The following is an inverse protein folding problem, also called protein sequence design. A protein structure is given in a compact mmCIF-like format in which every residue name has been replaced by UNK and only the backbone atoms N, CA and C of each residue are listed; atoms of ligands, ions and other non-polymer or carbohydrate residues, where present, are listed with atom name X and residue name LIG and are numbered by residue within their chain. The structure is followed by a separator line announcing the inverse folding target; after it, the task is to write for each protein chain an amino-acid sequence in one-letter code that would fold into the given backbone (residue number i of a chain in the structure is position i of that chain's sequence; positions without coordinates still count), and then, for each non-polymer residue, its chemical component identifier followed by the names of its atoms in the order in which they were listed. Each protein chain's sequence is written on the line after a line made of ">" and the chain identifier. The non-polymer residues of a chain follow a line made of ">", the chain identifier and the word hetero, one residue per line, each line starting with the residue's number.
data_IF_460595947964
#
_entry.id   IF_460595947964
#
_cell.length_a   1.000
_cell.length_b   1.000
_cell.length_c   1.000
_cell.angle_alpha   90.00
_cell.angle_beta   90.00
_cell.angle_gamma   90.00
#
_symmetry.space_group_name_H-M   'P 1'
#
loop_
_entity.id
_entity.type
_entity.pdbx_description
1 polymer ?
#
# COMPACT_ATOMS: atom_id res chain seq x y z
N UNK A 1 0.94 14.95 17.42
CA UNK A 1 1.36 13.26 17.47
C UNK A 1 3.14 13.59 17.82
N UNK A 2 3.24 12.55 18.82
CA UNK A 2 4.30 11.92 19.70
C UNK A 2 4.57 10.82 20.23
N UNK A 3 6.06 10.46 20.30
CA UNK A 3 6.11 9.08 20.31
C UNK A 3 5.63 8.57 21.55
N UNK A 4 5.61 9.30 22.95
CA UNK A 4 4.58 8.89 24.05
C UNK A 4 3.38 8.14 23.56
N UNK A 5 2.45 9.29 22.91
CA UNK A 5 1.14 8.80 22.24
C UNK A 5 0.98 7.53 21.39
N UNK A 6 2.17 7.52 20.68
CA UNK A 6 1.75 6.45 19.59
C UNK A 6 2.36 4.82 20.32
N UNK A 7 3.51 5.58 21.32
CA UNK A 7 2.93 4.19 22.52
C UNK A 7 2.17 3.69 23.22
N UNK A 8 1.38 4.75 23.96
CA UNK A 8 0.77 4.48 24.23
C UNK A 8 -0.54 3.42 23.68
N UNK A 9 -1.07 4.14 22.39
CA UNK A 9 -1.86 3.43 21.63
C UNK A 9 -1.65 1.93 21.06
N UNK A 10 -0.18 1.82 20.94
CA UNK A 10 0.38 0.30 20.68
C UNK A 10 -0.22 -0.62 22.07
N UNK A 11 0.21 0.15 23.62
CA UNK A 11 -0.21 -0.83 24.09
C UNK A 11 -1.49 -1.16 24.54
N UNK A 12 -2.53 -0.25 24.06
CA UNK A 12 -4.06 0.04 24.09
C UNK A 12 -4.28 -0.93 23.13
N UNK A 13 -4.01 -0.95 22.30
CA UNK A 13 -4.32 -1.76 21.17
C UNK A 13 -4.01 -3.26 21.38
N UNK A 14 -2.76 -3.73 21.34
CA UNK A 14 -2.09 -4.54 22.08
C UNK A 14 -3.01 -5.64 22.82
N UNK A 15 -3.98 -4.57 24.25
CA UNK A 15 -4.95 -5.36 25.14
C UNK A 15 -5.79 -5.79 24.48
N UNK A 16 -6.57 -4.71 23.36
CA UNK A 16 -7.68 -5.06 23.09
C UNK A 16 -7.40 -6.20 21.67
N UNK A 17 -6.50 -6.25 21.39
CA UNK A 17 -6.07 -7.48 20.63
C UNK A 17 -6.23 -8.63 20.58
N UNK A 18 -5.61 -8.54 22.43
CA UNK A 18 -5.20 -9.94 23.03
C UNK A 18 -4.15 -10.71 22.50
N UNK A 19 -3.39 -9.87 21.68
CA UNK A 19 -2.32 -10.31 21.58
C UNK A 19 -1.22 -9.13 21.22
N UNK A 20 0.62 -9.17 20.68
CA UNK A 20 0.62 -8.25 19.83
C UNK A 20 0.52 -7.66 18.63
N UNK A 21 1.43 -6.70 18.41
CA UNK A 21 1.40 -6.05 17.05
C UNK A 21 2.21 -6.81 15.89
N UNK A 22 1.71 -7.53 14.77
CA UNK A 22 2.93 -7.50 13.66
C UNK A 22 3.84 -7.21 14.09
N UNK A 23 5.04 -7.75 13.84
CA UNK A 23 6.66 -7.61 14.97
C UNK A 23 7.20 -6.76 14.12
N UNK A 24 7.10 -6.68 12.88
CA UNK A 24 7.94 -5.15 11.81
C UNK A 24 6.97 -3.86 11.72
N UNK A 25 5.70 -4.13 11.97
CA UNK A 25 4.61 -3.00 12.03
C UNK A 25 4.85 -2.20 13.81
N UNK A 26 5.11 -3.46 14.61
CA UNK A 26 4.78 -2.63 15.66
C UNK A 26 6.29 -1.76 16.13
N UNK A 27 7.54 -2.37 15.60
CA UNK A 27 8.77 -2.34 15.54
C UNK A 27 9.04 -1.04 14.78
N UNK A 28 8.17 -0.74 13.61
CA UNK A 28 8.06 0.95 13.03
C UNK A 28 7.22 1.76 13.71
N UNK A 29 6.23 1.48 14.55
CA UNK A 29 5.26 2.29 15.29
C UNK A 29 5.96 2.69 16.47
N UNK A 30 7.20 1.72 17.02
CA UNK A 30 7.98 2.31 18.40
C UNK A 30 9.46 2.75 18.13
N UNK A 31 9.67 2.97 17.03
CA UNK A 31 11.12 3.30 16.84
C UNK A 31 10.92 4.92 16.59
N UNK A 32 11.48 5.74 17.59
CA UNK A 32 11.49 7.19 18.12
C UNK A 32 12.67 7.87 17.30
N UNK A 33 13.68 7.02 16.59
CA UNK A 33 14.51 7.33 15.29
C UNK A 33 14.42 7.91 14.13
N UNK A 34 12.96 7.81 13.70
CA UNK A 34 12.52 8.00 12.62
C UNK A 34 11.92 9.60 12.65
N UNK A 35 12.19 10.51 12.21
CA UNK A 35 11.86 11.68 12.70
C UNK A 35 10.89 12.25 11.70
N UNK A 36 10.63 11.30 10.59
CA UNK A 36 9.71 11.60 9.73
C UNK A 36 7.73 11.22 10.17
N UNK A 37 8.29 10.79 10.78
CA UNK A 37 6.44 9.58 11.70
C UNK A 37 5.88 11.15 12.36
N UNK A 38 6.45 12.34 12.92
CA UNK A 38 5.97 13.38 13.64
C UNK A 38 5.60 14.28 13.03
N UNK A 39 6.05 14.51 11.77
CA UNK A 39 6.07 15.75 10.77
C UNK A 39 4.22 16.31 10.82
N UNK A 40 3.31 15.51 11.16
CA UNK A 40 1.43 16.39 10.76
C UNK A 40 1.59 16.63 9.16
N UNK A 41 2.41 16.46 8.55
CA UNK A 41 2.39 16.06 6.92
C UNK A 41 1.93 15.01 6.44
N UNK A 42 0.41 14.96 5.82
CA UNK A 42 -0.12 13.51 5.51
C UNK A 42 0.21 13.29 3.84
N UNK A 43 1.19 14.07 3.35
CA UNK A 43 2.08 13.95 2.55
C UNK A 43 3.00 13.33 2.57
N UNK A 44 3.87 12.80 3.60
CA UNK A 44 4.68 11.98 4.36
C UNK A 44 4.41 10.75 4.74
N UNK A 45 4.83 9.70 4.09
CA UNK A 45 4.49 8.48 3.80
C UNK A 45 4.09 7.71 5.35
N UNK A 46 5.58 7.83 6.14
CA UNK A 46 5.58 7.69 7.51
C UNK A 46 4.76 8.14 8.67
N UNK A 47 4.16 9.67 8.35
CA UNK A 47 3.16 10.15 9.20
C UNK A 47 1.62 9.45 8.76
N UNK A 48 1.53 9.38 7.62
CA UNK A 48 0.25 8.53 7.50
C UNK A 48 0.31 7.56 8.06
N UNK A 49 0.88 6.63 7.86
CA UNK A 49 0.92 5.50 8.81
C UNK A 49 0.39 5.94 9.92
N UNK A 50 1.14 6.67 10.83
CA UNK A 50 1.17 6.65 12.41
C UNK A 50 -0.15 7.77 12.51
N UNK A 51 -0.80 8.46 11.81
CA UNK A 51 -1.94 8.92 11.84
C UNK A 51 -3.27 8.36 11.78
N UNK A 52 -3.52 7.06 10.82
CA UNK A 52 -4.06 5.94 10.83
C UNK A 52 -4.25 4.96 11.53
N UNK A 53 -3.44 4.74 12.25
CA UNK A 53 -3.21 3.98 13.58
C UNK A 53 -4.07 4.96 14.79
N UNK A 54 -3.69 5.86 14.85
CA UNK A 54 -4.11 6.72 15.97
C UNK A 54 -5.08 7.55 15.88
N UNK A 55 -5.64 7.73 14.69
CA UNK A 55 -7.22 8.62 14.53
C UNK A 55 -7.68 8.13 12.67
N UNK A 56 -8.23 6.64 12.83
CA UNK A 56 -8.41 6.02 11.20
C UNK A 56 -9.49 6.44 11.10
N UNK A 57 -10.55 7.34 11.98
CA UNK A 57 -12.00 7.94 11.62
C UNK A 57 -11.87 9.40 10.68
N UNK A 58 -10.73 10.12 11.27
CA UNK A 58 -10.22 11.27 10.32
C UNK A 58 -10.38 11.12 8.93
N UNK A 59 -9.62 9.71 8.21
CA UNK A 59 -9.33 9.60 7.18
C UNK A 59 -10.37 8.56 6.71
N UNK A 60 -11.31 7.36 7.21
CA UNK A 60 -12.11 6.54 7.02
C UNK A 60 -13.40 6.74 7.64
N UNK A 61 -14.45 6.38 6.74
CA UNK A 61 -16.08 6.34 7.09
C UNK A 61 -16.36 5.83 8.44
N UNK A 62 -15.17 4.39 9.09
CA UNK A 62 -16.01 3.74 9.98
C UNK A 62 -14.39 3.67 10.58
N UNK A 63 -14.65 3.77 11.98
CA UNK A 63 -12.99 2.95 13.50
C UNK A 63 -13.05 1.56 12.36
N UNK A 64 -11.87 0.80 12.79
CA UNK A 64 -11.53 -0.72 12.65
C UNK A 64 -11.64 -1.30 14.08
N UNK A 65 -12.36 -2.62 13.89
CA UNK A 65 -12.93 -3.38 14.73
C UNK A 65 -12.27 -4.62 15.27
N UNK A 66 -11.01 -3.91 16.44
CA UNK A 66 -10.17 -4.97 16.56
C UNK A 66 -10.70 -6.16 17.70
N UNK A 67 -11.13 -6.33 18.04
CA UNK A 67 -12.07 -7.24 18.92
C UNK A 67 -12.59 -8.44 18.17
N UNK A 68 -12.72 -8.34 16.63
CA UNK A 68 -12.63 -9.50 16.07
C UNK A 68 -11.79 -10.02 14.96
N UNK A 69 -11.64 -10.99 14.46
CA UNK A 69 -11.28 -11.52 13.80
C UNK A 69 -11.13 -11.13 11.95
N UNK A 70 -9.80 -10.84 11.53
CA UNK A 70 -10.34 -10.49 10.19
C UNK A 70 -11.05 -12.07 9.51
N UNK A 71 -11.52 -11.91 8.88
CA UNK A 71 -12.44 -13.12 8.41
C UNK A 71 -11.68 -13.88 7.23
N UNK A 72 -11.62 -13.07 6.07
CA UNK A 72 -10.49 -13.47 4.73
C UNK A 72 -9.40 -13.95 5.09
N UNK A 73 -9.23 -14.43 3.96
CA UNK A 73 -8.24 -15.79 3.87
C UNK A 73 -7.06 -15.11 2.47
N UNK A 74 -5.67 -15.55 1.83
CA UNK A 74 -5.71 -15.64 0.76
C UNK A 74 -6.54 -16.51 -0.53
N UNK A 75 -6.75 -17.47 0.25
CA UNK A 75 -7.71 -18.68 -0.89
C UNK A 75 -8.93 -17.92 -0.92
N UNK A 76 -9.23 -17.11 0.08
CA UNK A 76 -10.67 -16.68 0.02
C UNK A 76 -10.98 -15.47 0.49
N UNK A 77 -10.15 -14.20 -0.37
CA UNK A 77 -10.60 -13.18 -0.56
C UNK A 77 -11.98 -12.64 -0.28
N UNK A 78 -12.44 -11.17 -0.31
CA UNK A 78 -14.09 -10.71 -0.33
C UNK A 78 -13.55 -10.07 -1.77
N UNK A 79 -14.25 -10.75 -3.05
CA UNK A 79 -14.29 -10.03 -4.58
C UNK A 79 -15.88 -10.42 -4.23
N UNK A 80 -16.99 -9.56 -4.66
CA UNK A 80 -18.43 -8.94 -4.92
C UNK A 80 -18.44 -8.34 -5.62
N UNK A 81 -19.75 -8.24 -6.26
CA UNK A 81 -20.16 -6.96 -6.95
C UNK A 81 -21.38 -6.98 -5.84
N UNK A 82 -22.02 -5.28 -6.49
CA UNK A 82 -23.12 -4.95 -5.86
C UNK A 82 -24.33 -5.85 -6.43
N UNK A 83 -25.43 -5.98 -5.57
CA UNK A 83 -26.38 -6.76 -6.47
C UNK A 83 -27.22 -5.67 -7.76
N UNK A 84 -27.35 -6.66 -8.81
CA UNK A 84 -27.71 -5.46 -9.74
C UNK A 84 -28.88 -4.64 -9.91
N UNK A 85 -29.90 -5.56 -8.94
CA UNK A 85 -31.39 -4.95 -8.03
C UNK A 85 -31.23 -3.65 -7.69
N UNK A 86 -30.23 -3.08 -7.61
CA UNK A 86 -29.50 -1.70 -6.99
C UNK A 86 -29.54 -0.69 -8.18
N UNK A 87 -28.87 -0.84 -9.28
CA UNK A 87 -28.82 -0.11 -10.51
C UNK A 87 -30.16 -0.52 -11.25
N UNK A 88 -30.66 -1.70 -11.21
CA UNK A 88 -31.93 -1.82 -11.84
C UNK A 88 -33.07 -0.98 -11.33
N UNK A 89 -33.18 -0.77 -9.85
CA UNK A 89 -34.40 0.48 -9.23
C UNK A 89 -33.77 1.73 -9.66
N UNK A 90 -32.30 2.16 -9.54
CA UNK A 90 -31.77 3.48 -9.99
C UNK A 90 -32.06 4.19 -11.42
N UNK A 91 -31.90 3.16 -12.19
CA UNK A 91 -32.57 3.50 -13.55
C UNK A 91 -33.84 3.61 -13.56
N UNK A 92 -34.38 3.01 -13.02
CA UNK A 92 -36.09 3.11 -12.74
C UNK A 92 -36.67 4.58 -12.01
N UNK A 93 -35.81 4.74 -11.19
CA UNK A 93 -35.98 5.76 -10.18
C UNK A 93 -36.80 7.11 -11.15
N UNK A 94 -38.29 7.66 -10.92
CA UNK A 94 -38.80 8.74 -11.51
C UNK A 94 -38.40 9.70 -10.41
N UNK A 95 -38.29 9.98 -9.64
CA UNK A 95 -37.83 10.78 -8.68
C UNK A 95 -36.53 10.92 -7.46
N UNK A 96 -36.21 12.08 -7.18
CA UNK A 96 -34.94 12.40 -6.57
C UNK A 96 -35.31 11.46 -5.01
N UNK A 97 -36.34 11.30 -4.99
CA UNK A 97 -37.03 10.72 -3.50
C UNK A 97 -36.59 9.53 -3.30
N UNK A 98 -37.12 8.83 -4.14
CA UNK A 98 -37.01 7.28 -4.65
C UNK A 98 -35.49 6.77 -5.07
N UNK A 99 -34.57 7.78 -5.57
CA UNK A 99 -33.65 7.74 -6.05
C UNK A 99 -32.74 7.19 -4.14
N UNK A 100 -33.02 8.63 -4.06
CA UNK A 100 -32.13 8.72 -2.34
C UNK A 100 -32.29 7.54 -1.66
N UNK A 101 -33.71 7.02 -1.60
CA UNK A 101 -34.09 6.20 -0.76
C UNK A 101 -33.10 4.38 -1.16
N UNK A 102 -33.16 4.57 -2.12
CA UNK A 102 -32.36 3.35 -3.08
C UNK A 102 -31.14 3.40 -2.78
N UNK A 103 -30.61 4.79 -2.78
CA UNK A 103 -28.82 4.70 -2.49
C UNK A 103 -28.72 4.25 -1.03
N UNK A 104 -29.66 5.11 -0.21
CA UNK A 104 -29.46 4.76 1.76
C UNK A 104 -29.83 3.28 1.78
N UNK A 105 -30.21 2.29 0.99
CA UNK A 105 -30.47 1.65 1.11
C UNK A 105 -29.04 0.22 0.57
N UNK A 106 -28.95 1.07 -0.26
CA UNK A 106 -27.32 0.01 -0.95
C UNK A 106 -26.28 0.74 -0.36
N UNK A 107 -26.18 1.75 0.65
CA UNK A 107 -25.23 2.11 2.00
C UNK A 107 -25.23 0.79 2.90
N UNK A 108 -26.74 0.81 3.24
CA UNK A 108 -26.73 0.02 4.36
C UNK A 108 -26.45 -1.70 3.67
N UNK A 109 -26.72 -1.52 3.14
CA UNK A 109 -25.58 -3.10 2.13
C UNK A 109 -24.35 -3.35 2.22
N UNK A 110 -24.08 -1.97 1.53
CA UNK A 110 -22.55 -1.95 1.28
C UNK A 110 -21.91 -2.03 3.19
N UNK A 111 -22.50 -1.49 4.08
CA UNK A 111 -22.24 -1.39 5.32
C UNK A 111 -21.82 -2.65 6.46
N UNK A 112 -23.58 -3.05 6.17
CA UNK A 112 -23.44 -4.39 6.77
C UNK A 112 -22.89 -5.81 5.88
N UNK A 113 -22.60 -6.25 4.75
CA UNK A 113 -22.25 -7.04 3.94
C UNK A 113 -20.90 -7.05 3.96
N UNK A 114 -20.17 -6.05 3.57
CA UNK A 114 -18.93 -5.67 3.36
C UNK A 114 -18.00 -5.11 4.20
N UNK A 115 -18.10 -4.04 4.28
CA UNK A 115 -17.65 -3.13 5.28
C UNK A 115 -17.47 -3.50 6.69
N UNK A 116 -18.26 -3.59 7.04
CA UNK A 116 -18.15 -4.49 9.06
C UNK A 116 -17.65 -5.27 9.23
N UNK A 117 -17.45 -6.56 8.03
CA UNK A 117 -16.79 -7.66 8.04
C UNK A 117 -15.12 -7.35 7.64
N UNK A 118 -15.05 -6.37 6.74
CA UNK A 118 -13.75 -6.10 6.26
C UNK A 118 -12.32 -5.12 7.15
N UNK A 119 -13.74 -4.49 8.16
CA UNK A 119 -13.12 -3.36 9.17
C UNK A 119 -12.26 -4.34 10.57
N UNK A 120 -12.76 -5.60 10.62
CA UNK A 120 -12.06 -6.03 11.66
C UNK A 120 -11.03 -6.61 11.41
N UNK A 121 -10.26 -6.61 12.89
CA UNK A 121 -8.75 -7.29 13.23
C UNK A 121 -7.83 -6.89 12.14
N UNK A 122 -7.91 -5.77 11.56
CA UNK A 122 -6.99 -4.68 10.91
C UNK A 122 -7.05 -3.12 10.77
N UNK A 123 -5.75 -2.84 10.65
CA UNK A 123 -5.40 -1.16 10.51
C UNK A 123 -5.15 -1.23 9.19
N UNK A 124 -5.66 0.13 9.05
CA UNK A 124 -5.17 1.23 7.84
C UNK A 124 -4.10 1.51 7.89
N UNK A 125 -3.29 1.56 6.31
CA UNK A 125 -2.04 2.27 6.48
C UNK A 125 -1.39 3.47 5.75
N UNK A 126 -2.56 3.53 4.57
CA UNK A 126 -2.01 4.14 3.18
C UNK A 126 -3.85 4.64 3.13
N UNK A 127 -4.01 6.24 2.04
CA UNK A 127 -5.38 5.98 1.10
C UNK A 127 -4.62 6.35 0.06
N UNK A 128 -5.26 4.67 -1.07
CA UNK A 128 -4.39 5.41 -2.03
C UNK A 128 -5.14 6.16 -3.32
N UNK A 129 -6.20 6.66 -2.53
CA UNK A 129 -7.33 7.60 -3.70
C UNK A 129 -8.64 6.63 -3.80
N UNK A 130 -9.57 7.08 -3.98
CA UNK A 130 -10.76 6.63 -4.97
C UNK A 130 -11.08 5.52 -3.98
N UNK A 131 -10.99 5.79 -2.79
CA UNK A 131 -11.98 4.76 -1.85
C UNK A 131 -10.89 3.35 -1.61
N UNK A 132 -9.83 3.07 -1.90
CA UNK A 132 -8.72 2.86 -2.23
C UNK A 132 -7.67 2.46 -1.01
N UNK A 133 -7.63 1.90 0.19
CA UNK A 133 -6.68 1.79 1.28
C UNK A 133 -5.73 0.23 0.86
N UNK A 134 -4.55 0.78 1.28
CA UNK A 134 -3.97 -0.45 1.89
C UNK A 134 -3.71 -0.59 3.27
N UNK A 135 -4.50 -1.88 3.94
CA UNK A 135 -4.85 -2.40 5.04
C UNK A 135 -3.55 -2.89 5.85
N UNK A 136 -3.42 -3.52 6.65
CA UNK A 136 -2.13 -4.74 7.87
C UNK A 136 -3.49 -5.47 8.44
N UNK A 137 -3.34 -6.76 8.54
CA UNK A 137 -4.40 -7.40 9.57
C UNK A 137 -3.56 -7.72 10.62
N UNK A 138 -4.12 -7.28 11.73
CA UNK A 138 -3.80 -7.07 13.29
C UNK A 138 -4.59 -8.65 14.09
N UNK A 139 -5.04 -8.93 13.38
CA UNK A 139 -5.89 -10.66 14.04
C UNK A 139 -6.36 -11.38 12.97
N UNK A 140 -6.90 -12.61 13.49
CA UNK A 140 -6.88 -13.74 12.28
C UNK A 140 -6.09 -14.29 11.76
N UNK A 141 -6.80 -15.26 10.81
CA UNK A 141 -6.47 -15.77 9.89
C UNK A 141 -4.83 -15.54 8.81
N UNK A 142 -5.21 -13.94 8.54
CA UNK A 142 -3.89 -13.24 7.44
C UNK A 142 -3.39 -12.68 8.74
N UNK A 143 -3.53 -12.77 9.82
CA UNK A 143 -2.35 -12.05 10.67
C UNK A 143 -1.18 -11.65 9.87
N UNK A 144 -0.57 -10.03 9.82
CA UNK A 144 0.62 -9.69 9.54
C UNK A 144 1.04 -9.60 7.87
N UNK A 145 -0.22 -10.16 7.37
CA UNK A 145 -0.37 -9.37 5.45
C UNK A 145 -0.80 -8.44 5.60
N UNK A 146 -0.49 -7.91 4.08
CA UNK A 146 -0.60 -6.12 4.17
C UNK A 146 -1.96 -7.10 2.53
N UNK A 147 -3.31 -5.79 2.98
CA UNK A 147 -3.89 -6.19 2.09
C UNK A 147 -4.81 -4.74 1.15
N UNK A 148 -5.53 -4.99 0.28
CA UNK A 148 -5.91 -4.01 -0.64
C UNK A 148 -7.05 -4.07 0.47
N UNK A 149 -8.06 -2.41 0.45
CA UNK A 149 -9.51 -2.64 0.74
C UNK A 149 -9.94 -1.41 -0.03
N UNK A 150 -11.05 -1.98 -0.58
CA UNK A 150 -11.28 -1.43 -1.91
C UNK A 150 -13.16 -1.31 -1.39
N UNK A 151 -13.81 -0.78 -1.01
CA UNK A 151 -15.35 -1.05 -0.99
C UNK A 151 -15.84 0.22 -1.87
N UNK A 152 -16.72 0.35 -2.50
CA UNK A 152 -17.11 1.09 -3.32
C UNK A 152 -18.80 0.72 -3.44
N UNK A 153 -19.30 1.88 -4.32
CA UNK A 153 -21.01 1.72 -4.57
C UNK A 153 -21.24 0.15 -5.41
N UNK A 154 -19.95 0.13 -5.97
CA UNK A 154 -20.34 -1.03 -7.31
C UNK A 154 -19.74 -2.04 -6.83
N UNK A 155 -19.12 -2.28 -6.11
CA UNK A 155 -18.39 -3.74 -5.39
C UNK A 155 -17.30 -3.59 -4.14
N UNK A 156 -16.68 -4.49 -3.63
CA UNK A 156 -15.69 -5.25 -2.60
C UNK A 156 -14.70 -5.60 -3.62
N UNK A 157 -13.48 -4.93 -3.49
CA UNK A 157 -11.98 -5.82 -3.35
C UNK A 157 -11.33 -6.02 -2.66
N UNK A 158 -11.70 -6.60 -1.62
CA UNK A 158 -10.24 -7.15 0.02
C UNK A 158 -9.69 -7.80 -0.30
N UNK A 159 -8.53 -8.55 -0.76
CA UNK A 159 -7.37 -9.05 -1.28
C UNK A 159 -5.93 -8.99 -0.88
N UNK A 160 -5.07 -10.06 -0.45
CA UNK A 160 -3.77 -9.83 0.18
C UNK A 160 -3.29 -9.41 -0.81
N UNK A 161 -1.76 -8.11 -0.75
CA UNK A 161 -0.84 -8.14 -1.60
C UNK A 161 0.10 -9.44 -1.47
N UNK A 162 0.69 -9.49 -2.97
CA UNK A 162 1.66 -10.40 -3.39
C UNK A 162 2.89 -9.79 -3.15
N UNK A 163 3.89 -10.16 -3.11
CA UNK A 163 5.42 -9.49 -3.10
C UNK A 163 5.47 -9.40 -4.63
N UNK A 164 6.46 -8.65 -5.14
CA UNK A 164 6.15 -8.34 -6.77
C UNK A 164 7.15 -9.35 -7.63
N UNK A 165 8.39 -9.86 -6.78
CA UNK A 165 9.51 -10.71 -7.14
C UNK A 165 9.27 -12.28 -6.34
N UNK A 166 9.13 -12.55 -5.79
CA UNK A 166 9.18 -13.59 -4.70
C UNK A 166 7.74 -14.56 -4.60
N UNK A 167 6.28 -13.30 -5.24
CA UNK A 167 4.89 -14.04 -5.08
C UNK A 167 4.70 -14.56 -4.22
N UNK A 168 5.24 -14.66 -2.63
CA UNK A 168 4.80 -14.85 -1.11
C UNK A 168 4.33 -13.64 -1.03
N UNK A 169 3.37 -13.57 0.54
CA UNK A 169 2.24 -12.55 0.58
C UNK A 169 3.25 -11.67 1.16
N UNK A 170 3.02 -10.09 1.30
CA UNK A 170 3.60 -9.02 1.08
C UNK A 170 3.86 -8.87 2.71
N UNK A 171 5.04 -8.06 3.53
CA UNK A 171 5.31 -8.12 4.42
C UNK A 171 5.08 -6.90 4.96
N UNK A 172 4.66 -6.10 6.00
CA UNK A 172 4.84 -4.83 6.21
C UNK A 172 6.33 -3.95 5.89
N UNK A 173 7.13 -4.63 6.15
CA UNK A 173 9.01 -3.93 5.99
C UNK A 173 8.74 -3.78 4.12
N UNK A 174 8.21 -4.85 3.75
CA UNK A 174 8.58 -5.12 2.19
C UNK A 174 7.41 -3.55 1.08
N UNK A 175 6.18 -3.81 1.85
CA UNK A 175 5.20 -2.91 1.55
C UNK A 175 6.05 -1.26 1.81
N UNK A 176 6.50 -1.40 2.66
CA UNK A 176 6.67 -0.24 3.16
C UNK A 176 8.36 0.60 2.25
N UNK A 177 8.62 -0.87 1.86
CA UNK A 177 9.88 -0.74 1.06
C UNK A 177 9.88 0.04 -0.10
N UNK A 178 8.62 -0.99 -1.09
CA UNK A 178 8.13 -0.62 -2.08
C UNK A 178 7.24 0.56 -2.71
N UNK A 179 6.56 0.84 -1.33
CA UNK A 179 5.71 2.25 -1.11
C UNK A 179 7.36 3.64 -1.50
N UNK A 180 8.14 3.28 -1.09
CA UNK A 180 9.24 4.43 -0.81
C UNK A 180 10.01 4.54 -2.47
N UNK A 181 9.76 3.03 -2.55
CA UNK A 181 10.58 2.52 -3.88
C UNK A 181 9.96 1.76 -5.26
N UNK A 182 8.66 2.84 -5.44
CA UNK A 182 7.93 3.02 -6.29
C UNK A 182 8.37 2.29 -7.87
N UNK A 183 9.29 2.85 -8.34
CA UNK A 183 10.03 2.46 -9.15
C UNK A 183 11.63 2.33 -9.13
N UNK A 184 11.67 1.19 -10.01
CA UNK A 184 13.08 0.27 -9.87
C UNK A 184 14.05 -0.01 -10.96
N UNK A 185 15.23 -0.23 -11.20
CA UNK A 185 15.61 -0.33 -12.73
C UNK A 185 15.56 -2.40 -12.64
N UNK A 186 15.09 -2.79 -13.63
CA UNK A 186 15.47 -4.17 -14.29
C UNK A 186 16.04 -4.01 -15.25
N UNK A 187 16.38 -5.38 -15.91
CA UNK A 187 16.95 -5.85 -17.33
C UNK A 187 15.38 -6.50 -17.99
N UNK A 188 14.81 -6.61 -16.68
CA UNK A 188 13.06 -7.75 -17.66
C UNK A 188 12.61 -6.41 -17.55
N UNK A 189 12.56 -6.25 -18.77
CA UNK A 189 10.91 -5.87 -19.25
C UNK A 189 10.07 -6.82 -19.67
N UNK A 190 9.29 -7.02 -18.87
CA UNK A 190 7.86 -7.90 -19.02
C UNK A 190 6.80 -7.06 -19.52
N UNK A 191 6.03 -7.83 -20.21
CA UNK A 191 4.81 -7.54 -20.63
C UNK A 191 3.33 -7.08 -19.70
N UNK A 192 3.98 -7.50 -18.47
CA UNK A 192 2.54 -7.19 -17.79
C UNK A 192 2.92 -6.09 -16.78
N UNK A 193 4.20 -5.22 -16.60
CA UNK A 193 4.66 -4.13 -15.76
C UNK A 193 4.68 -2.92 -16.92
N UNK A 194 4.37 -1.94 -16.52
CA UNK A 194 4.58 -0.71 -16.98
C UNK A 194 5.59 -0.34 -17.15
N UNK A 195 7.02 -0.39 -18.13
CA UNK A 195 7.79 -0.05 -17.97
C UNK A 195 8.08 1.28 -18.72
N UNK A 196 9.38 1.88 -17.91
CA UNK A 196 9.96 3.34 -18.89
C UNK A 196 11.49 3.40 -18.78
N UNK A 197 12.08 4.20 -19.70
CA UNK A 197 13.05 4.24 -20.51
C UNK A 197 13.67 4.50 -19.24
N UNK A 198 15.11 4.23 -18.96
CA UNK A 198 16.00 4.95 -17.44
C UNK A 198 16.34 6.49 -17.66
N UNK A 199 15.91 6.84 -19.09
CA UNK A 199 16.39 8.16 -19.27
C UNK A 199 14.85 9.34 -18.84
N UNK A 200 14.13 8.69 -18.23
CA UNK A 200 12.84 9.46 -18.30
C UNK A 200 13.07 10.26 -16.88
N UNK A 201 13.50 11.48 -17.14
CA UNK A 201 13.59 12.21 -15.59
C UNK A 201 12.39 11.82 -14.55
N UNK A 202 11.64 12.06 -14.59
CA UNK A 202 10.80 11.51 -13.43
C UNK A 202 10.97 10.70 -12.81
N UNK A 203 11.00 9.32 -13.90
CA UNK A 203 10.56 7.76 -13.06
C UNK A 203 12.31 6.86 -13.23
N UNK A 204 13.93 6.97 -13.96
CA UNK A 204 14.10 6.56 -14.20
C UNK A 204 15.50 7.03 -13.17
N UNK A 205 15.53 8.43 -13.41
CA UNK A 205 16.51 9.25 -12.18
C UNK A 205 15.70 9.33 -10.40
N UNK A 206 15.02 8.95 -10.34
CA UNK A 206 14.59 9.07 -9.20
C UNK A 206 14.89 7.80 -8.46
N UNK A 207 14.81 6.38 -9.37
CA UNK A 207 14.77 4.83 -9.16
C UNK A 207 16.73 4.88 -8.93
N UNK A 208 17.38 5.62 -10.25
CA UNK A 208 18.78 5.89 -9.75
C UNK A 208 19.21 6.49 -8.45
N UNK A 209 18.80 8.00 -8.25
CA UNK A 209 19.16 8.18 -6.83
C UNK A 209 18.54 7.51 -5.75
N UNK A 210 17.43 6.56 -5.32
CA UNK A 210 17.20 6.50 -4.66
C UNK A 210 17.92 4.67 -4.24
N UNK A 211 18.49 3.97 -6.03
CA UNK A 211 19.24 2.68 -5.37
C UNK A 211 20.83 2.75 -5.22
N UNK A 212 20.96 4.28 -4.95
CA UNK A 212 22.45 4.51 -5.12
C UNK A 212 22.59 4.88 -3.36
N UNK A 213 21.47 5.27 -2.85
CA UNK A 213 21.19 5.73 -1.08
C UNK A 213 21.63 3.99 -0.94
N UNK A 214 20.53 3.53 -0.82
CA UNK A 214 20.15 2.24 -0.74
C UNK A 214 21.61 1.02 -0.68
N UNK A 215 22.16 1.53 -1.84
CA UNK A 215 23.67 1.11 -2.35
C UNK A 215 23.41 -0.18 -2.90
N UNK A 216 21.92 -0.67 -3.82
CA UNK A 216 21.41 -1.35 -4.79
C UNK A 216 22.24 -0.74 -6.30
N UNK A 217 22.76 0.59 -6.53
CA UNK A 217 23.05 1.02 -7.37
C UNK A 217 24.48 1.36 -7.63
N UNK A 218 25.99 1.45 -7.79
CA UNK A 218 27.00 1.54 -8.02
C UNK A 218 27.76 2.38 -9.08
N UNK A 219 28.55 2.96 -8.57
CA UNK A 219 29.74 3.37 -10.11
C UNK A 219 29.06 4.71 -10.97
N UNK A 220 27.78 5.01 -10.44
CA UNK A 220 27.40 6.43 -10.36
C UNK A 220 27.10 7.61 -9.42
N UNK A 221 27.27 8.57 -9.24
CA UNK A 221 26.73 9.31 -7.85
C UNK A 221 25.67 9.47 -8.09
N UNK A 222 24.82 9.86 -7.27
CA UNK A 222 23.92 10.19 -7.12
C UNK A 222 23.77 11.89 -7.54
N UNK A 223 24.41 13.06 -7.57
CA UNK A 223 24.67 14.40 -8.01
C UNK A 223 24.80 14.26 -9.36
N UNK A 224 25.08 13.56 -9.86
CA UNK A 224 25.36 12.92 -11.21
C UNK A 224 24.62 12.68 -12.06
N UNK A 225 23.51 11.89 -11.73
CA UNK A 225 22.17 11.64 -12.32
C UNK A 225 21.50 12.32 -13.24
N UNK A 226 21.60 13.98 -12.44
CA UNK A 226 20.85 15.04 -12.98
C UNK A 226 21.58 15.68 -14.48
N UNK A 227 22.60 15.45 -14.32
CA UNK A 227 23.71 15.69 -15.60
C UNK A 227 23.38 14.64 -16.89
N UNK A 228 22.86 13.66 -16.84
CA UNK A 228 22.97 12.74 -17.87
C UNK A 228 21.59 13.42 -18.75
N UNK A 229 21.84 13.17 -19.99
CA UNK A 229 21.11 13.69 -21.11
C UNK A 229 20.67 12.40 -22.14
N UNK A 230 21.54 11.27 -22.26
CA UNK A 230 21.67 10.02 -23.17
C UNK A 230 22.13 8.92 -22.59
N UNK A 231 21.75 7.58 -22.84
CA UNK A 231 22.22 6.77 -22.13
C UNK A 231 23.30 6.44 -21.73
N UNK A 232 24.37 6.65 -22.68
CA UNK A 232 26.40 6.57 -23.03
C UNK A 232 27.09 7.25 -22.06
N UNK A 233 25.85 8.54 -21.17
CA UNK A 233 26.79 9.25 -20.09
C UNK A 233 26.74 8.66 -19.20
N UNK A 234 25.72 7.68 -18.87
CA UNK A 234 25.88 6.56 -17.70
C UNK A 234 27.10 5.84 -17.42
N UNK A 235 28.24 5.94 -16.77
CA UNK A 235 29.29 4.96 -16.76
C UNK A 235 29.49 3.44 -16.79
N UNK A 236 30.38 3.29 -17.55
CA UNK A 236 30.16 1.67 -18.40
C UNK A 236 30.58 0.97 -17.01
N UNK A 237 31.07 1.02 -16.10
CA UNK A 237 30.93 0.50 -14.72
C UNK A 237 30.10 1.03 -13.63
N UNK A 238 28.84 1.71 -14.16
CA UNK A 238 27.59 1.83 -13.24
C UNK A 238 27.16 0.53 -13.39
N UNK A 239 26.74 -0.51 -12.06
CA UNK A 239 25.94 -1.59 -12.09
C UNK A 239 24.81 -1.59 -11.66
N UNK A 240 23.92 -2.28 -10.90
CA UNK A 240 22.46 -2.12 -10.14
C UNK A 240 22.29 -3.37 -9.96
N UNK A 241 21.99 -4.00 -8.78
CA UNK A 241 21.24 -5.22 -8.29
C UNK A 241 20.09 -5.39 -9.14
N UNK A 242 19.28 -6.25 -9.66
CA UNK A 242 18.34 -6.27 -10.26
C UNK A 242 17.35 -6.99 -9.42
N UNK A 243 16.29 -6.67 -8.68
CA UNK A 243 15.88 -7.20 -7.87
C UNK A 243 14.65 -8.49 -7.77
N UNK A 244 14.88 -8.69 -9.30
CA UNK A 244 14.01 -10.00 -10.06
C UNK A 244 14.87 -10.81 -10.12
N UNK A 245 16.48 -10.36 -10.28
CA UNK A 245 17.12 -12.07 -10.66
C UNK A 245 17.97 -12.03 -9.33
N UNK A 246 18.06 -10.85 -8.62
CA UNK A 246 19.03 -11.06 -7.45
C UNK A 246 20.64 -10.49 -7.82
N UNK A 247 21.08 -10.01 -9.00
CA UNK A 247 22.39 -10.06 -9.65
C UNK A 247 22.46 -8.85 -9.83
N UNK A 248 23.80 -8.44 -10.38
CA UNK A 248 24.42 -6.87 -10.64
C UNK A 248 24.64 -7.37 -12.02
N UNK A 249 23.57 -5.81 -12.67
CA UNK A 249 23.88 -5.97 -13.84
C UNK A 249 23.92 -4.32 -14.57
N UNK A 250 24.44 -4.24 -15.53
CA UNK A 250 24.74 -2.89 -15.94
C UNK A 250 23.49 -1.70 -16.47
N UNK A 251 23.91 -0.86 -15.47
CA UNK A 251 22.83 0.24 -15.68
C UNK A 251 22.28 1.03 -16.97
N UNK A 252 23.19 0.92 -17.66
CA UNK A 252 22.91 1.05 -19.56
C UNK A 252 21.79 0.65 -19.94
N UNK A 253 21.74 -1.15 -19.36
CA UNK A 253 20.86 -2.15 -20.54
C UNK A 253 19.86 -2.01 -19.30
N UNK A 254 19.23 -1.36 -18.27
CA UNK A 254 18.05 -1.29 -17.94
C UNK A 254 17.18 -0.80 -17.92
N UNK A 255 16.23 -0.94 -17.97
CA UNK A 255 14.49 -0.30 -17.57
C UNK A 255 13.71 0.42 -16.51
N UNK A 256 12.89 0.71 -16.53
CA UNK A 256 12.68 1.25 -14.95
C UNK A 256 10.96 0.29 -15.33
N UNK A 257 10.77 -0.04 -14.51
CA UNK A 257 9.21 -0.61 -14.23
C UNK A 257 8.78 0.02 -12.91
N UNK A 258 7.62 0.31 -12.71
CA UNK A 258 6.78 0.60 -11.58
C UNK A 258 6.41 -0.72 -10.55
N UNK A 259 6.59 -0.77 -9.17
CA UNK A 259 6.03 -1.82 -8.63
C UNK A 259 4.59 -1.70 -8.73
N UNK A 260 4.02 -2.96 -8.88
CA UNK A 260 2.68 -2.95 -8.95
C UNK A 260 2.42 -4.38 -7.86
N UNK A 261 1.56 -4.09 -6.93
CA UNK A 261 0.92 -5.29 -6.40
C UNK A 261 -0.02 -6.14 -6.95
N UNK A 262 0.15 -6.60 -8.31
CA UNK A 262 -0.58 -7.39 -8.72
C UNK A 262 -1.35 -8.91 -7.86
N UNK A 263 -2.90 -8.79 -8.19
CA UNK A 263 -3.35 -10.01 -7.77
C UNK A 263 -3.46 -11.49 -8.61
#
# INVERSE_FOLDING_TARGET
>A
MNQSELTARVAEAEVQLGQPLPADYRAFLLDDTNEDKFTGDYLLFDSMICEFFLDPSAYTREDPDWTQDFPFTPENPLIADVPESFYARLDNATTAAEYNAITEEQIDYLQKNFDEPALRGMAFLSDDGCNIYTAIILRGPARGQIWRHEITMDNADVRPYWHPFTKELLTFNDWRYFEQHRYLLTIDGRDDAQTYSIMNDWYGFWAMKRMIVDGTLTGLAAEDVDKLRQPTDIPPNAVFLDPRRNEWYPVRDATVFRVSYAA
#
